data_IF_595664364707
#
_entry.id   IF_595664364707
#
_cell.length_a   1.000
_cell.length_b   1.000
_cell.length_c   1.000
_cell.angle_alpha   90.00
_cell.angle_beta   90.00
_cell.angle_gamma   90.00
#
_symmetry.space_group_name_H-M   'P 1'
#
loop_
_entity.id
_entity.type
_entity.pdbx_description
1 polymer ?
#
# COMPACT_ATOMS: atom_id res chain seq x y z
N UNK A 1 22.77 39.52 -33.20
CA UNK A 1 21.88 39.51 -33.74
C UNK A 1 21.14 37.56 -33.47
N UNK A 2 20.22 37.67 -32.52
CA UNK A 2 19.72 35.95 -33.45
C UNK A 2 19.39 35.44 -34.09
N UNK A 3 20.16 34.38 -35.11
CA UNK A 3 19.44 33.82 -36.26
C UNK A 3 18.14 33.45 -36.32
N UNK A 4 17.15 33.38 -37.00
CA UNK A 4 15.54 33.03 -36.78
C UNK A 4 16.18 31.70 -37.78
N UNK A 5 15.75 30.66 -37.43
CA UNK A 5 15.96 29.20 -37.86
C UNK A 5 14.72 29.19 -38.25
N UNK A 6 14.78 29.03 -40.04
CA UNK A 6 12.99 27.83 -39.65
C UNK A 6 12.84 26.16 -39.16
N UNK A 7 12.50 26.19 -38.90
CA UNK A 7 11.95 24.61 -38.45
C UNK A 7 10.69 23.72 -38.94
N UNK A 8 11.12 22.48 -39.88
CA UNK A 8 9.62 22.13 -39.89
C UNK A 8 9.46 20.43 -38.95
N UNK A 9 8.20 20.54 -38.61
CA UNK A 9 7.89 19.34 -37.92
C UNK A 9 6.59 18.76 -37.85
N UNK A 10 6.85 17.69 -38.22
CA UNK A 10 6.32 16.48 -38.52
C UNK A 10 4.69 16.42 -37.38
N UNK A 11 3.76 16.87 -37.14
CA UNK A 11 2.86 16.55 -36.45
C UNK A 11 1.88 15.51 -37.06
N UNK A 12 1.11 14.75 -35.98
CA UNK A 12 -0.26 13.88 -36.54
C UNK A 12 -1.58 14.82 -36.58
N UNK A 13 -2.08 14.39 -37.18
CA UNK A 13 -3.52 15.12 -37.61
C UNK A 13 -4.84 15.67 -36.32
N UNK A 14 -4.36 14.99 -35.34
CA UNK A 14 -4.97 14.68 -33.96
C UNK A 14 -4.42 16.10 -33.00
N UNK A 15 -2.84 15.88 -33.51
CA UNK A 15 -2.21 17.20 -32.86
C UNK A 15 -2.43 18.60 -33.52
N UNK A 16 -2.49 18.50 -34.66
CA UNK A 16 -2.54 19.74 -36.00
C UNK A 16 -4.21 20.50 -35.16
N UNK A 17 -5.06 19.31 -35.19
CA UNK A 17 -6.54 19.59 -34.62
C UNK A 17 -6.63 20.69 -33.20
N UNK A 18 -6.27 19.88 -32.76
CA UNK A 18 -5.33 20.58 -30.91
C UNK A 18 -5.02 21.44 -31.41
N UNK A 19 -3.73 21.80 -31.40
CA UNK A 19 -3.08 22.99 -32.04
C UNK A 19 -3.78 24.74 -32.45
N UNK A 20 -4.30 24.29 -33.83
CA UNK A 20 -5.55 24.67 -33.90
C UNK A 20 -6.89 25.34 -32.79
N UNK A 21 -7.58 24.08 -32.09
CA UNK A 21 -8.19 24.59 -30.95
C UNK A 21 -7.38 25.83 -29.98
N UNK A 22 -6.25 25.45 -29.63
CA UNK A 22 -5.77 26.08 -28.84
C UNK A 22 -5.17 27.96 -29.18
N UNK A 23 -4.63 27.61 -30.54
CA UNK A 23 -4.13 28.90 -31.19
C UNK A 23 -5.62 29.67 -30.97
N UNK A 24 -6.54 29.62 -31.59
CA UNK A 24 -7.97 30.44 -31.27
C UNK A 24 -8.36 30.76 -30.15
N UNK A 25 -8.57 29.68 -29.17
CA UNK A 25 -8.10 30.23 -27.78
C UNK A 25 -7.58 31.04 -26.27
N UNK A 26 -6.23 31.38 -27.09
CA UNK A 26 -5.34 31.80 -26.35
C UNK A 26 -4.79 33.23 -27.38
N UNK A 27 -6.14 33.42 -28.87
CA UNK A 27 -5.67 34.55 -29.66
C UNK A 27 -4.70 34.54 -30.09
N UNK A 28 -3.60 33.24 -30.42
CA UNK A 28 -2.07 33.42 -30.65
C UNK A 28 -1.87 32.46 -31.63
N UNK A 29 -1.05 33.19 -33.11
CA UNK A 29 -0.90 32.34 -34.14
C UNK A 29 -0.44 30.63 -33.60
N UNK A 30 -0.72 29.57 -34.57
CA UNK A 30 0.16 28.61 -33.84
C UNK A 30 1.64 28.35 -34.04
N UNK A 31 2.16 29.35 -35.05
CA UNK A 31 3.53 29.22 -34.77
C UNK A 31 4.37 29.68 -33.34
N UNK A 32 3.67 30.62 -32.98
CA UNK A 32 4.03 31.13 -31.72
C UNK A 32 3.72 30.52 -30.43
N UNK A 33 2.56 29.74 -30.23
CA UNK A 33 2.07 28.94 -29.46
C UNK A 33 3.26 27.62 -29.64
N UNK A 34 3.45 26.90 -30.68
CA UNK A 34 4.16 25.77 -30.62
C UNK A 34 5.84 26.62 -30.48
N UNK A 35 6.36 28.38 -30.51
CA UNK A 35 7.76 28.30 -29.82
C UNK A 35 7.63 28.36 -28.40
N UNK A 36 6.06 29.07 -27.82
CA UNK A 36 6.62 29.04 -26.24
C UNK A 36 6.23 27.71 -25.90
N UNK A 37 5.63 26.58 -26.37
CA UNK A 37 5.64 25.17 -26.18
C UNK A 37 7.28 24.52 -26.20
N UNK A 38 8.04 24.88 -26.95
CA UNK A 38 9.32 24.62 -26.97
C UNK A 38 10.46 25.49 -26.25
N UNK A 39 9.69 26.34 -26.00
CA UNK A 39 10.64 27.47 -24.82
C UNK A 39 10.49 26.92 -23.56
N UNK A 40 8.71 26.56 -23.00
CA UNK A 40 8.52 26.16 -21.80
C UNK A 40 8.73 24.55 -21.89
N UNK A 41 9.52 23.79 -22.59
CA UNK A 41 9.28 21.97 -22.50
C UNK A 41 10.83 22.10 -21.66
N UNK A 42 10.52 21.57 -20.41
CA UNK A 42 11.91 21.02 -19.66
C UNK A 42 11.33 20.06 -19.54
N UNK A 43 12.14 18.80 -20.35
CA UNK A 43 11.95 17.41 -20.20
C UNK A 43 12.51 16.84 -18.73
N UNK A 44 13.11 17.54 -17.85
CA UNK A 44 13.11 17.00 -16.42
C UNK A 44 12.36 16.90 -15.83
N UNK A 45 11.49 18.00 -15.66
CA UNK A 45 9.75 18.14 -15.04
C UNK A 45 8.91 17.27 -15.69
N UNK A 46 9.00 16.96 -16.88
CA UNK A 46 8.18 15.66 -17.17
C UNK A 46 8.40 14.26 -16.86
N UNK A 47 9.75 13.95 -16.53
CA UNK A 47 10.14 12.45 -15.51
C UNK A 47 9.49 12.48 -14.66
N UNK A 48 9.81 14.27 -13.94
CA UNK A 48 9.73 14.43 -11.96
C UNK A 48 8.09 14.20 -12.06
N UNK A 49 6.81 14.55 -12.54
CA UNK A 49 5.72 14.09 -12.53
C UNK A 49 5.25 12.84 -12.71
N UNK A 50 5.60 12.24 -13.58
CA UNK A 50 5.45 10.71 -14.14
C UNK A 50 6.31 9.87 -12.92
N UNK A 51 7.49 10.17 -12.23
CA UNK A 51 7.56 9.42 -11.30
C UNK A 51 7.00 9.92 -9.84
N UNK A 52 6.35 10.98 -10.01
CA UNK A 52 5.67 11.32 -8.15
C UNK A 52 4.25 10.70 -8.28
N UNK A 53 3.62 10.28 -9.61
CA UNK A 53 2.65 9.92 -9.91
C UNK A 53 2.90 8.37 -9.68
N UNK A 54 3.63 7.88 -10.10
CA UNK A 54 4.17 6.43 -10.12
C UNK A 54 4.14 5.54 -8.60
N UNK A 55 5.61 7.06 -7.66
CA UNK A 55 5.29 6.49 -6.06
C UNK A 55 4.13 6.47 -5.50
N UNK A 56 2.96 7.73 -5.75
CA UNK A 56 1.94 8.16 -4.93
C UNK A 56 0.71 6.69 -5.21
N UNK A 57 0.95 5.98 -6.28
CA UNK A 57 0.18 4.63 -6.42
C UNK A 57 0.75 3.42 -5.73
N UNK A 58 2.16 3.64 -5.51
CA UNK A 58 2.59 2.44 -5.19
C UNK A 58 2.65 2.71 -3.33
N UNK A 59 2.52 4.02 -3.30
CA UNK A 59 2.37 3.93 -1.59
C UNK A 59 0.97 3.99 -0.81
N UNK A 60 0.05 4.19 -2.05
CA UNK A 60 -2.00 3.94 -1.61
C UNK A 60 -1.95 2.42 -1.66
N UNK A 61 -1.38 1.53 -2.82
CA UNK A 61 -1.23 0.46 -2.64
C UNK A 61 -1.02 -0.49 -1.80
N UNK A 62 0.53 0.32 -1.00
CA UNK A 62 1.13 -0.34 0.38
C UNK A 62 0.08 -0.02 1.46
N UNK A 63 -0.51 1.42 1.49
CA UNK A 63 -1.24 1.48 2.69
C UNK A 63 -3.12 0.43 2.67
N UNK A 64 -3.26 0.64 1.71
CA UNK A 64 -4.95 -0.25 2.01
C UNK A 64 -4.00 -2.07 1.61
N UNK A 65 -3.00 -2.64 1.89
CA UNK A 65 -2.64 -3.73 2.38
C UNK A 65 -2.26 -3.49 3.42
N UNK A 66 -1.63 -2.77 4.47
CA UNK A 66 -1.52 -2.38 5.36
C UNK A 66 -2.86 -2.31 6.26
N UNK A 67 -3.71 -1.32 5.73
CA UNK A 67 -5.55 -1.49 6.69
C UNK A 67 -5.85 -3.14 6.36
N UNK A 68 -5.90 -3.87 5.27
CA UNK A 68 -6.26 -5.26 5.25
C UNK A 68 -5.56 -6.23 5.97
N UNK A 69 -4.24 -5.91 6.31
CA UNK A 69 -3.32 -7.06 7.38
C UNK A 69 -3.97 -6.76 8.84
N UNK A 70 -4.06 -4.96 8.96
CA UNK A 70 -4.66 -4.65 10.37
C UNK A 70 -6.09 -5.16 10.76
N UNK A 71 -6.83 -4.96 10.10
CA UNK A 71 -8.92 -5.49 9.90
C UNK A 71 -7.99 -7.15 10.14
N UNK A 72 -7.38 -7.53 9.17
CA UNK A 72 -7.46 -9.06 9.85
C UNK A 72 -6.63 -9.54 10.95
N UNK A 73 -6.07 -8.58 11.68
CA UNK A 73 -5.16 -9.01 12.47
C UNK A 73 -6.55 -8.85 13.85
N UNK A 74 -7.02 -7.84 13.85
CA UNK A 74 -8.10 -7.48 14.77
C UNK A 74 -9.32 -8.16 15.20
N UNK A 75 -9.64 -8.69 13.32
CA UNK A 75 -10.72 -9.81 13.42
C UNK A 75 -9.83 -11.29 14.52
N UNK A 76 -8.49 -11.50 13.88
CA UNK A 76 -7.85 -12.98 14.72
C UNK A 76 -7.98 -12.97 16.19
N UNK A 77 -7.62 -11.55 16.70
CA UNK A 77 -7.56 -11.04 18.10
C UNK A 77 -9.01 -11.12 18.77
N UNK A 78 -10.38 -10.61 18.06
CA UNK A 78 -11.55 -11.13 18.78
C UNK A 78 -11.69 -12.27 18.67
N UNK A 79 -11.51 -13.12 17.65
CA UNK A 79 -12.03 -14.26 17.55
C UNK A 79 -11.43 -15.22 18.37
N UNK A 80 -9.64 -14.85 19.31
CA UNK A 80 -8.84 -15.81 19.83
C UNK A 80 -9.54 -15.16 20.94
N UNK A 81 -9.93 -13.68 21.39
CA UNK A 81 -10.65 -13.60 22.72
C UNK A 81 -12.05 -14.49 23.05
N UNK A 82 -12.70 -14.23 22.01
CA UNK A 82 -14.22 -15.14 22.04
C UNK A 82 -14.02 -16.23 22.82
N UNK A 83 -12.99 -17.38 21.91
CA UNK A 83 -12.56 -18.64 22.21
C UNK A 83 -12.06 -18.37 23.86
N UNK A 84 -11.11 -17.93 24.06
CA UNK A 84 -10.59 -17.46 25.68
C UNK A 84 -12.04 -17.56 26.36
N UNK A 85 -12.64 -16.37 26.26
CA UNK A 85 -13.83 -17.01 27.39
C UNK A 85 -14.83 -17.81 27.20
N UNK A 86 -14.98 -18.08 26.16
CA UNK A 86 -16.06 -19.43 26.20
C UNK A 86 -15.00 -20.95 26.76
N UNK A 87 -14.22 -21.10 26.64
CA UNK A 87 -12.99 -21.67 27.69
C UNK A 87 -13.07 -21.68 29.06
N UNK A 88 -12.75 -20.13 29.49
CA UNK A 88 -13.02 -19.86 30.88
C UNK A 88 -14.50 -20.04 31.11
N UNK A 89 -15.38 -19.88 30.54
CA UNK A 89 -17.14 -20.14 31.07
C UNK A 89 -17.01 -21.59 31.02
N UNK A 90 -16.54 -22.25 30.40
CA UNK A 90 -16.63 -23.96 30.01
C UNK A 90 -15.32 -24.43 31.59
N UNK A 91 -15.12 -23.66 32.69
CA UNK A 91 -13.93 -24.86 32.96
C UNK A 91 -14.43 -24.82 34.14
N UNK A 92 -15.95 -24.68 34.72
CA UNK A 92 -16.63 -25.27 35.74
C UNK A 92 -17.44 -26.60 35.31
N UNK A 93 -17.19 -27.05 34.14
CA UNK A 93 -17.51 -28.56 33.75
C UNK A 93 -16.40 -29.62 33.37
N UNK A 94 -16.09 -30.32 33.92
CA UNK A 94 -15.83 -31.47 34.20
C UNK A 94 -15.60 -32.01 33.03
N UNK A 95 -16.40 -32.10 31.91
CA UNK A 95 -16.23 -33.17 30.57
C UNK A 95 -15.53 -31.91 29.88
N UNK A 96 -16.00 -30.59 29.66
CA UNK A 96 -15.24 -29.51 29.06
C UNK A 96 -13.93 -29.65 29.03
N UNK A 97 -13.61 -29.56 30.41
CA UNK A 97 -12.19 -29.22 30.78
C UNK A 97 -11.38 -30.16 30.47
N UNK A 98 -11.94 -31.62 30.03
CA UNK A 98 -11.36 -33.04 29.96
C UNK A 98 -10.52 -32.49 28.04
N UNK A 99 -12.15 -32.23 27.43
CA UNK A 99 -11.98 -32.08 25.75
C UNK A 99 -10.83 -31.34 25.46
N UNK A 100 -10.66 -30.07 25.98
CA UNK A 100 -9.60 -29.00 26.01
C UNK A 100 -8.59 -29.45 26.21
N UNK A 101 -7.58 -29.81 27.55
CA UNK A 101 -6.68 -31.04 27.94
C UNK A 101 -6.42 -31.76 26.87
N UNK A 102 -7.40 -32.02 26.04
CA UNK A 102 -6.97 -33.32 25.30
C UNK A 102 -6.64 -32.85 23.62
N UNK A 103 -7.21 -31.53 23.49
CA UNK A 103 -7.05 -30.90 22.60
C UNK A 103 -6.05 -30.23 22.61
N UNK A 104 -5.37 -29.61 23.57
CA UNK A 104 -3.98 -28.56 23.98
C UNK A 104 -2.95 -30.25 23.87
N UNK A 105 -3.55 -31.29 24.49
CA UNK A 105 -2.61 -32.17 24.42
C UNK A 105 -2.21 -32.33 22.94
N UNK A 106 -2.99 -32.83 21.54
CA UNK A 106 -2.61 -32.72 20.57
C UNK A 106 -1.78 -31.88 19.62
N UNK A 107 -2.49 -30.36 19.78
CA UNK A 107 -1.24 -29.38 19.46
C UNK A 107 0.09 -29.67 19.91
N UNK A 108 0.32 -29.93 21.07
CA UNK A 108 1.54 -30.21 21.80
C UNK A 108 2.26 -30.97 21.03
N UNK A 109 1.86 -32.11 20.51
CA UNK A 109 2.40 -33.39 20.68
C UNK A 109 2.27 -33.49 18.45
N UNK A 110 1.30 -32.20 18.05
CA UNK A 110 1.77 -31.67 16.59
C UNK A 110 2.75 -30.76 16.32
N UNK A 111 3.44 -30.28 17.51
CA UNK A 111 3.96 -28.98 17.56
C UNK A 111 5.78 -29.20 18.84
N UNK A 112 6.50 -29.94 18.55
CA UNK A 112 7.72 -30.61 19.55
C UNK A 112 8.10 -29.84 19.60
N UNK A 113 8.00 -28.35 20.49
CA UNK A 113 8.76 -27.11 20.57
C UNK A 113 7.74 -25.78 20.53
N UNK A 114 6.87 -25.72 20.69
CA UNK A 114 5.73 -24.93 20.46
C UNK A 114 5.86 -24.58 22.92
N UNK A 115 6.01 -25.63 23.40
CA UNK A 115 6.13 -24.66 24.74
C UNK A 115 7.36 -24.52 25.24
N UNK A 116 8.31 -24.72 24.91
CA UNK A 116 9.79 -23.35 24.20
C UNK A 116 9.42 -22.54 24.24
N UNK A 117 9.40 -22.33 23.47
CA UNK A 117 8.91 -20.75 22.78
C UNK A 117 7.83 -20.31 23.57
N UNK A 118 6.79 -20.44 24.54
CA UNK A 118 5.86 -20.58 25.60
C UNK A 118 6.62 -20.04 26.74
N UNK A 119 7.82 -20.93 27.10
CA UNK A 119 8.58 -20.85 28.08
C UNK A 119 9.19 -19.15 27.81
N UNK A 120 10.01 -18.63 27.17
CA UNK A 120 10.79 -17.88 26.75
C UNK A 120 9.80 -16.76 26.90
N UNK A 121 8.59 -16.50 26.88
CA UNK A 121 7.79 -15.37 25.99
C UNK A 121 7.21 -15.29 27.87
N UNK A 122 7.39 -16.10 28.87
CA UNK A 122 6.67 -15.75 30.32
C UNK A 122 7.71 -15.32 31.20
N UNK A 123 9.31 -16.06 30.61
CA UNK A 123 10.66 -15.04 31.02
C UNK A 123 10.74 -13.29 30.86
N UNK A 124 10.70 -13.66 29.47
CA UNK A 124 11.05 -12.14 29.18
C UNK A 124 9.78 -11.22 30.08
N UNK A 125 8.15 -11.34 30.25
CA UNK A 125 7.71 -10.92 30.88
C UNK A 125 8.20 -10.23 32.19
N UNK A 126 8.31 -11.85 33.08
CA UNK A 126 8.87 -11.57 34.42
C UNK A 126 9.96 -10.23 34.43
N UNK A 127 10.55 -10.18 33.78
CA UNK A 127 11.86 -9.65 33.85
C UNK A 127 11.54 -8.07 33.59
N UNK A 128 11.11 -7.76 32.69
CA UNK A 128 10.36 -6.40 32.22
C UNK A 128 9.63 -5.59 33.35
N UNK A 129 9.19 -6.42 34.25
CA UNK A 129 7.55 -6.25 35.70
C UNK A 129 8.75 -6.19 37.01
N UNK A 130 10.25 -6.29 37.00
CA UNK A 130 10.72 -6.12 38.15
C UNK A 130 12.09 -4.87 37.66
#
# INVERSE_FOLDING_TARGET
MSALTRKQLLLSQDNLLRLHEWADRYELSEAELVRRAIQAYDPEGVEAESASAEREKEAAAMLDHMEQAINAALEAVEVANTRVLQVMAGLDDPAQRKAVMEEVRQEVAANPGFLDEVADLVIEHSESAA
#
